data_IF_437886409931
#
_entry.id   IF_437886409931
#
_cell.length_a   1.000
_cell.length_b   1.000
_cell.length_c   1.000
_cell.angle_alpha   90.00
_cell.angle_beta   90.00
_cell.angle_gamma   90.00
#
_symmetry.space_group_name_H-M   'P 1'
#
loop_
_entity.id
_entity.type
_entity.pdbx_description
1 polymer ?
#
# COMPACT_ATOMS: atom_id res chain seq x y z
N UNK A 1 29.72 17.51 -1.08
CA UNK A 1 28.55 18.20 -1.80
C UNK A 1 27.26 17.75 -0.97
N UNK A 2 26.57 19.10 -0.86
CA UNK A 2 24.83 18.69 -0.18
C UNK A 2 24.24 17.75 -0.95
N UNK A 3 23.95 16.65 -0.71
CA UNK A 3 22.75 16.11 -1.98
C UNK A 3 21.52 16.62 -1.58
N UNK A 4 21.07 16.82 -2.44
CA UNK A 4 19.29 17.49 -2.57
C UNK A 4 18.11 16.99 -2.36
N UNK A 5 18.46 15.69 -1.74
CA UNK A 5 17.52 14.57 -1.61
C UNK A 5 16.23 15.57 -0.45
N UNK A 6 15.38 15.31 -1.09
CA UNK A 6 13.88 15.67 -0.74
C UNK A 6 12.98 14.28 0.66
N UNK A 7 12.62 14.65 1.17
CA UNK A 7 11.59 13.36 2.11
C UNK A 7 10.60 12.96 1.14
N UNK A 8 10.44 11.93 0.73
CA UNK A 8 9.04 11.22 -0.21
C UNK A 8 7.71 11.75 1.10
N UNK A 9 7.58 11.85 1.87
CA UNK A 9 6.41 12.50 2.89
C UNK A 9 6.01 13.83 2.65
N UNK A 10 7.29 14.65 1.35
CA UNK A 10 6.54 15.76 1.17
C UNK A 10 5.77 15.93 -0.15
N UNK A 11 5.99 14.78 -0.77
CA UNK A 11 5.66 14.93 -2.44
C UNK A 11 4.46 13.35 -2.12
N UNK A 12 4.02 12.62 -0.92
CA UNK A 12 2.75 11.77 -0.84
C UNK A 12 1.88 12.25 0.34
N UNK A 13 0.76 11.57 0.27
CA UNK A 13 -0.81 11.95 1.34
C UNK A 13 -0.79 10.29 1.41
N UNK A 14 -1.60 10.38 2.77
CA UNK A 14 -2.32 9.34 3.55
C UNK A 14 -3.87 9.11 2.84
N UNK A 15 -4.72 8.60 2.64
CA UNK A 15 -6.05 8.58 2.43
C UNK A 15 -6.63 7.39 3.39
N UNK A 16 -7.85 7.88 4.12
CA UNK A 16 -8.60 7.41 4.86
C UNK A 16 -10.12 7.15 4.55
N UNK A 17 -9.99 7.11 2.93
CA UNK A 17 -11.54 6.65 2.51
C UNK A 17 -11.76 5.61 2.67
N UNK A 18 -13.14 5.30 3.07
CA UNK A 18 -13.68 3.92 3.60
C UNK A 18 -15.11 3.18 2.51
N UNK A 19 -15.02 2.52 2.31
CA UNK A 19 -16.32 1.51 1.66
C UNK A 19 -17.58 2.02 2.43
N UNK A 20 -18.01 3.29 3.33
CA UNK A 20 -19.13 3.23 3.84
C UNK A 20 -20.55 3.17 3.11
N UNK A 21 -19.91 3.91 1.39
CA UNK A 21 -21.13 3.65 0.50
C UNK A 21 -21.35 2.06 0.21
N UNK A 22 -20.61 1.02 0.55
CA UNK A 22 -20.68 -0.06 -0.07
C UNK A 22 -20.66 -0.24 -1.80
N UNK A 23 -20.09 0.49 -1.96
CA UNK A 23 -19.98 0.46 -3.69
C UNK A 23 -18.75 -0.20 -4.27
N UNK A 24 -17.59 -0.66 -3.54
CA UNK A 24 -16.65 -1.52 -3.45
C UNK A 24 -17.17 -3.12 -2.79
N UNK A 25 -16.95 -4.08 -3.86
CA UNK A 25 -17.21 -5.45 -3.34
C UNK A 25 -15.70 -6.39 -3.33
N UNK A 26 -15.19 -6.25 -4.16
CA UNK A 26 -13.91 -7.02 -4.29
C UNK A 26 -13.07 -6.27 -2.75
N UNK A 27 -12.43 -7.44 -2.24
CA UNK A 27 -11.47 -7.44 -0.71
C UNK A 27 -10.09 -8.16 -1.92
N UNK A 28 -9.18 -6.74 -1.24
CA UNK A 28 -7.88 -7.53 -1.99
C UNK A 28 -6.56 -7.71 -0.95
N UNK A 29 -5.77 -8.26 -0.88
CA UNK A 29 -5.01 -8.04 -0.36
C UNK A 29 -3.55 -8.06 -0.97
N UNK A 30 -2.22 -7.48 -0.63
CA UNK A 30 -0.95 -8.06 -1.27
C UNK A 30 -0.01 -9.02 -0.70
N UNK A 31 0.12 -9.78 -2.00
CA UNK A 31 1.12 -10.81 -2.26
C UNK A 31 2.69 -10.63 -1.21
N UNK A 32 3.74 -11.47 -1.34
CA UNK A 32 4.84 -11.60 -1.24
C UNK A 32 5.73 -10.56 -2.49
N UNK A 33 5.43 -10.87 -3.65
CA UNK A 33 6.00 -10.81 -5.18
C UNK A 33 5.21 -9.10 -5.34
N UNK A 34 4.43 -8.33 -4.25
CA UNK A 34 4.18 -7.04 -4.12
C UNK A 34 2.92 -6.96 -5.35
N UNK A 35 2.30 -8.26 -5.53
CA UNK A 35 0.73 -7.33 -6.56
C UNK A 35 -0.77 -7.69 -5.72
N UNK A 36 -1.43 -7.03 -6.13
CA UNK A 36 -2.87 -7.46 -5.37
C UNK A 36 -3.60 -8.86 -5.72
N UNK A 37 -4.43 -9.07 -4.91
CA UNK A 37 -4.87 -10.86 -5.10
C UNK A 37 -5.76 -10.67 -4.10
N UNK A 38 -6.88 -11.41 -4.44
CA UNK A 38 -8.17 -11.51 -3.76
C UNK A 38 -7.35 -12.06 -2.47
N UNK A 39 -8.18 -11.37 -1.36
CA UNK A 39 -8.19 -11.90 0.44
C UNK A 39 -8.58 -13.38 0.68
N UNK A 40 -7.68 -13.79 1.32
CA UNK A 40 -8.00 -15.11 1.44
C UNK A 40 -8.92 -15.02 2.87
N UNK A 41 -9.07 -13.31 3.09
CA UNK A 41 -9.87 -13.32 4.74
C UNK A 41 -11.19 -13.46 4.61
N UNK A 42 -11.57 -14.36 6.14
CA UNK A 42 -12.77 -14.69 5.99
C UNK A 42 -13.86 -13.96 6.43
N UNK A 43 -14.62 -13.07 5.86
CA UNK A 43 -15.83 -11.54 5.54
C UNK A 43 -16.81 -11.99 6.19
N UNK A 44 -17.38 -13.69 6.02
CA UNK A 44 -18.73 -13.54 7.03
C UNK A 44 -18.75 -12.86 8.15
N UNK A 45 -20.07 -12.29 7.73
CA UNK A 45 -20.01 -11.41 9.27
C UNK A 45 -19.40 -10.20 9.81
N UNK A 46 -18.55 -9.91 8.92
CA UNK A 46 -17.58 -8.77 8.79
C UNK A 46 -18.05 -7.31 8.63
N UNK A 47 -18.07 -6.23 8.95
CA UNK A 47 -18.38 -5.27 8.58
C UNK A 47 -17.54 -4.44 7.62
N UNK A 48 -17.82 -4.53 6.24
CA UNK A 48 -17.06 -4.07 5.45
C UNK A 48 -16.76 -2.70 5.10
N UNK A 49 -17.95 -1.61 5.94
CA UNK A 49 -17.53 -0.20 5.53
C UNK A 49 -16.42 0.24 6.42
N UNK A 50 -15.73 -0.41 7.39
CA UNK A 50 -14.50 0.22 7.53
C UNK A 50 -13.43 -0.08 6.61
N UNK A 51 -13.33 -0.84 5.29
CA UNK A 51 -12.08 -1.30 4.57
C UNK A 51 -12.37 0.18 3.99
N UNK A 52 -10.76 0.32 4.06
CA UNK A 52 -10.28 1.35 3.00
C UNK A 52 -10.33 0.97 1.27
N UNK A 53 -11.00 2.21 0.72
CA UNK A 53 -11.18 2.18 -0.37
C UNK A 53 -9.60 2.52 -1.13
N UNK A 54 -9.05 2.19 -2.30
CA UNK A 54 -8.01 1.85 -3.38
C UNK A 54 -8.32 2.04 -4.47
N UNK A 55 -8.14 3.36 -5.40
CA UNK A 55 -8.17 3.57 -6.65
C UNK A 55 -7.04 3.60 -7.53
N UNK A 56 -7.29 3.58 -8.59
CA UNK A 56 -5.99 3.71 -9.45
C UNK A 56 -5.05 4.89 -9.34
N UNK A 57 -3.70 4.44 -9.50
CA UNK A 57 -2.64 4.76 -8.80
C UNK A 57 -2.23 5.38 -7.58
N UNK A 58 -3.36 4.78 -6.39
CA UNK A 58 -2.96 4.72 -5.10
C UNK A 58 -2.25 3.58 -5.09
N UNK A 59 -1.90 3.76 -3.74
CA UNK A 59 -0.71 2.79 -3.14
C UNK A 59 -1.42 2.05 -1.66
N UNK A 60 -1.42 0.82 -1.71
CA UNK A 60 -1.57 0.01 -0.67
C UNK A 60 -0.64 -0.80 -0.06
N UNK A 61 -0.07 -0.35 1.60
CA UNK A 61 0.85 -1.17 2.37
C UNK A 61 0.77 -1.38 3.64
N UNK A 62 0.84 -2.77 3.67
CA UNK A 62 0.64 -3.37 5.04
C UNK A 62 1.73 -3.78 5.90
N UNK A 63 2.38 -3.22 6.73
CA UNK A 63 3.55 -3.01 7.73
C UNK A 63 4.05 -4.38 8.70
N UNK A 64 2.72 -5.11 9.19
CA UNK A 64 2.56 -6.14 10.08
C UNK A 64 3.58 -7.36 9.55
N UNK A 65 3.77 -7.47 8.46
CA UNK A 65 4.90 -8.66 8.01
C UNK A 65 5.93 -8.56 7.91
N UNK A 66 6.85 -7.33 7.57
CA UNK A 66 8.13 -6.78 7.14
C UNK A 66 9.31 -7.86 8.19
N UNK A 67 9.02 -8.00 9.05
CA UNK A 67 9.81 -8.72 10.18
C UNK A 67 9.55 -9.77 9.36
N UNK A 68 8.83 -10.74 9.43
CA UNK A 68 8.94 -12.04 9.19
C UNK A 68 9.17 -11.81 7.48
N UNK A 69 8.94 -11.59 6.88
CA UNK A 69 8.94 -11.47 5.46
C UNK A 69 10.15 -10.81 4.79
N UNK A 70 10.70 -10.13 5.66
CA UNK A 70 12.09 -9.56 5.21
C UNK A 70 11.52 -8.83 3.87
N UNK A 71 10.36 -7.96 3.59
CA UNK A 71 9.77 -7.82 2.57
C UNK A 71 8.74 -6.59 3.29
N UNK A 72 8.60 -5.80 1.99
CA UNK A 72 7.33 -4.51 2.64
C UNK A 72 6.27 -5.27 1.92
N UNK A 73 4.80 -5.57 2.35
CA UNK A 73 3.55 -5.80 0.84
C UNK A 73 3.25 -4.36 0.78
N UNK A 74 3.65 -3.75 -0.67
CA UNK A 74 3.41 -2.49 -1.07
C UNK A 74 3.30 -3.13 -2.71
N UNK A 75 2.26 -2.19 -2.87
CA UNK A 75 1.80 -2.18 -4.04
C UNK A 75 0.59 -1.03 -4.80
N UNK A 76 0.63 -0.86 -6.17
CA UNK A 76 0.28 0.61 -6.41
C UNK A 76 -0.43 -0.17 -7.21
N UNK A 77 -2.08 0.59 -7.39
CA UNK A 77 -3.18 0.15 -8.09
C UNK A 77 -3.07 0.01 -9.79
N UNK A 78 -3.07 -0.66 -10.34
CA UNK A 78 -3.48 -0.35 -11.97
C UNK A 78 -4.96 -0.63 -12.35
N UNK A 79 -5.56 -0.65 -11.59
CA UNK A 79 -7.34 -1.35 -11.59
C UNK A 79 -7.89 0.27 -11.91
N UNK A 80 -9.12 0.34 -12.68
CA UNK A 80 -9.31 1.34 -13.52
C UNK A 80 -11.03 1.13 -12.50
N UNK A 81 -11.43 -0.05 -11.49
CA UNK A 81 -12.37 -0.41 -10.62
C UNK A 81 -11.82 -0.23 -9.45
N UNK A 82 -12.63 0.48 -8.32
CA UNK A 82 -11.75 0.59 -7.46
C UNK A 82 -12.21 -0.87 -6.16
N UNK A 83 -11.13 -0.89 -5.03
CA UNK A 83 -11.54 -1.73 -4.41
C UNK A 83 -11.45 -1.84 -3.24
N UNK A 84 -11.46 -2.84 -2.25
CA UNK A 84 -10.99 -2.89 -0.79
C UNK A 84 -9.70 -3.32 -0.33
N UNK A 85 -8.83 -2.73 0.70
CA UNK A 85 -8.19 -3.44 1.83
C UNK A 85 -8.67 -3.24 3.06
N UNK A 86 -7.83 -4.29 3.89
CA UNK A 86 -7.81 -4.30 5.08
C UNK A 86 -7.78 -2.82 5.99
N UNK A 87 -8.57 -2.76 7.12
CA UNK A 87 -8.34 -1.53 7.93
C UNK A 87 -6.59 -1.06 8.43
N UNK A 88 -6.21 -1.99 8.56
CA UNK A 88 -4.66 -2.38 9.10
C UNK A 88 -3.94 -1.99 7.75
N UNK A 89 -3.94 -1.57 6.42
CA UNK A 89 -3.82 -1.00 5.43
C UNK A 89 -3.26 0.60 5.52
N UNK A 90 -1.99 0.99 5.89
CA UNK A 90 -2.03 2.71 4.82
C UNK A 90 -2.37 2.15 3.53
N UNK A 91 -3.21 3.05 3.12
CA UNK A 91 -3.28 3.77 1.66
C UNK A 91 -3.01 5.27 1.56
N UNK A 92 -2.60 5.67 0.06
CA UNK A 92 -1.71 6.70 0.14
C UNK A 92 -1.78 6.88 -1.32
N UNK A 93 -1.46 8.31 -1.74
CA UNK A 93 -1.17 8.70 -2.92
C UNK A 93 -0.20 9.69 -3.14
N UNK A 94 -0.01 10.32 -4.32
CA UNK A 94 1.32 11.04 -4.70
C UNK A 94 0.23 12.30 -5.11
N UNK A 95 0.64 13.45 -4.83
CA UNK A 95 -0.04 14.88 -4.22
C UNK A 95 0.11 15.30 -5.62
N UNK A 96 1.25 15.38 -6.65
CA UNK A 96 1.48 15.57 -7.81
C UNK A 96 2.20 14.89 -8.78
N UNK A 97 1.32 14.11 -9.65
CA UNK A 97 1.59 12.86 -10.56
C UNK A 97 3.16 13.47 -11.54
N UNK A 98 3.03 14.82 -11.49
CA UNK A 98 3.65 15.94 -12.84
C UNK A 98 5.38 15.75 -12.06
N UNK A 99 5.28 15.90 -10.75
CA UNK A 99 6.50 15.76 -9.69
C UNK A 99 7.27 14.88 -9.43
N UNK A 100 6.25 13.78 -9.43
CA UNK A 100 6.65 12.17 -9.13
C UNK A 100 5.75 11.43 -9.58
N UNK A 101 6.39 10.44 -10.39
CA UNK A 101 5.21 9.19 -11.19
C UNK A 101 5.17 8.28 -10.39
N UNK A 102 3.69 7.84 -10.56
CA UNK A 102 3.44 6.72 -9.56
C UNK A 102 4.17 5.11 -9.75
N UNK A 103 4.73 4.89 -11.49
CA UNK A 103 4.90 3.49 -11.91
C UNK A 103 6.38 3.67 -11.17
N UNK A 104 6.89 5.06 -11.32
CA UNK A 104 8.85 5.49 -10.94
C UNK A 104 9.06 5.18 -9.46
N UNK A 105 7.90 5.41 -8.52
CA UNK A 105 7.75 4.80 -6.78
C UNK A 105 7.34 3.55 -6.83
N UNK A 106 6.54 3.21 -7.83
CA UNK A 106 6.62 1.48 -7.00
C UNK A 106 7.52 0.88 -7.51
N UNK A 107 8.42 1.20 -8.69
CA UNK A 107 9.67 0.74 -9.44
C UNK A 107 10.84 0.65 -8.07
N UNK A 108 10.88 1.65 -7.59
CA UNK A 108 11.72 2.38 -6.32
C UNK A 108 11.58 1.10 -4.82
N UNK A 109 10.17 1.05 -4.69
CA UNK A 109 9.64 0.21 -3.79
C UNK A 109 9.79 -1.62 -4.19
N UNK A 110 9.75 -2.07 -5.19
CA UNK A 110 9.77 -3.11 -5.82
C UNK A 110 11.35 -3.90 -5.83
N UNK A 111 12.67 -3.00 -5.28
CA UNK A 111 13.94 -2.82 -5.02
C UNK A 111 14.29 -3.73 -3.69
N UNK A 112 14.93 -4.91 -4.07
CA UNK A 112 15.51 -5.84 -2.90
C UNK A 112 16.21 -4.71 -1.81
N UNK A 113 16.66 -4.18 -2.36
CA UNK A 113 17.47 -2.78 -0.90
C UNK A 113 16.78 -2.17 -0.55
N UNK A 114 15.02 -1.43 -0.78
CA UNK A 114 14.44 -1.30 -0.44
C UNK A 114 13.65 -2.28 0.63
N UNK A 115 13.41 -3.31 0.33
CA UNK A 115 12.94 -4.03 1.18
C UNK A 115 13.74 -4.44 2.60
N UNK A 116 15.40 -4.32 1.97
CA UNK A 116 16.56 -4.82 3.37
C UNK A 116 16.14 -3.62 4.30
N UNK A 117 16.05 -2.43 3.76
CA UNK A 117 16.09 -0.94 4.31
C UNK A 117 15.10 -0.88 5.39
N UNK A 118 13.86 -1.34 4.94
CA UNK A 118 12.44 -1.44 5.75
C UNK A 118 12.48 -2.52 6.86
N UNK A 119 13.19 -3.73 6.43
CA UNK A 119 13.17 -4.69 7.52
C UNK A 119 14.70 -4.25 8.19
N UNK A 120 15.41 -3.47 8.32
CA UNK A 120 16.34 -3.33 9.35
C UNK A 120 15.94 -2.34 10.02
N UNK A 121 15.30 -1.55 9.49
CA UNK A 121 14.10 -0.33 10.21
C UNK A 121 12.75 -0.97 11.14
N UNK A 122 12.66 -2.15 11.13
CA UNK A 122 11.45 -2.68 11.82
C UNK A 122 11.92 -3.57 12.42
N UNK A 123 11.45 -4.27 14.07
CA UNK A 123 11.77 -4.51 15.31
C UNK A 123 11.09 -6.09 14.79
N UNK A 124 12.05 -7.11 14.93
CA UNK A 124 11.53 -8.44 14.71
C UNK A 124 10.06 -9.09 15.13
N UNK A 125 9.08 -8.12 15.44
CA UNK A 125 7.87 -8.77 16.36
C UNK A 125 7.33 -9.48 15.24
N UNK A 126 6.82 -10.69 15.83
CA UNK A 126 6.25 -12.11 15.24
C UNK A 126 4.63 -12.25 15.72
#
# INVERSE_FOLDING_TARGET
MRSNYRRLGDYIQELKVRNTEQKAEQLLGINIDKFFMPSVANVVGTDLSVYKLVRKNQFACNRMHVGRDYRLPISMSKSDEEFMVSPAYDVFEIKDMKVLNPEFLMMWFSRKEFDRNAWFYTDADV
#
